data_IF_057456277330
#
_entry.id   IF_057456277330
#
_cell.length_a   1.000
_cell.length_b   1.000
_cell.length_c   1.000
_cell.angle_alpha   90.00
_cell.angle_beta   90.00
_cell.angle_gamma   90.00
#
_symmetry.space_group_name_H-M   'P 1'
#
loop_
_entity.id
_entity.type
_entity.pdbx_description
1 polymer ?
#
# COMPACT_ATOMS: atom_id res chain seq x y z
N UNK A 1 -28.51 66.73 66.60
CA UNK A 1 -27.33 65.81 65.52
C UNK A 1 -27.94 64.80 65.63
N UNK A 2 -28.73 64.33 64.72
CA UNK A 2 -29.48 63.01 64.42
C UNK A 2 -28.88 62.14 63.29
N UNK A 3 -27.71 61.25 64.08
CA UNK A 3 -27.65 60.60 62.45
C UNK A 3 -28.44 59.40 62.00
N UNK A 4 -28.92 59.24 61.01
CA UNK A 4 -29.82 58.32 60.53
C UNK A 4 -28.82 56.78 59.93
N UNK A 5 -29.20 55.95 59.81
CA UNK A 5 -28.57 54.83 60.15
C UNK A 5 -29.17 54.42 58.52
N UNK A 6 -28.38 53.94 57.85
CA UNK A 6 -29.36 53.03 56.23
C UNK A 6 -29.02 51.70 56.49
N UNK A 7 -29.83 50.69 56.80
CA UNK A 7 -29.88 49.67 57.09
C UNK A 7 -29.80 49.20 55.12
N UNK A 8 -28.52 48.37 54.70
CA UNK A 8 -28.61 47.57 53.91
C UNK A 8 -29.56 46.38 53.67
N UNK A 9 -30.36 46.25 52.69
CA UNK A 9 -31.32 45.31 52.69
C UNK A 9 -30.36 44.06 51.85
N UNK A 10 -29.84 42.77 51.86
CA UNK A 10 -29.47 41.79 51.88
C UNK A 10 -30.12 41.06 50.43
N UNK A 11 -29.84 41.15 48.53
CA UNK A 11 -30.34 40.82 47.86
C UNK A 11 -29.83 39.01 47.83
N UNK A 12 -31.22 38.19 47.68
CA UNK A 12 -30.70 37.32 47.56
C UNK A 12 -31.25 36.96 46.42
N UNK A 13 -29.46 36.74 45.55
CA UNK A 13 -29.57 36.13 44.15
C UNK A 13 -29.42 34.59 44.06
N UNK A 14 -30.59 34.46 44.02
CA UNK A 14 -31.36 32.89 43.83
C UNK A 14 -30.70 32.33 42.60
N UNK A 15 -29.63 31.53 42.32
CA UNK A 15 -28.59 31.06 40.84
C UNK A 15 -29.25 29.53 40.74
N UNK A 16 -30.03 29.95 40.08
CA UNK A 16 -30.77 28.76 39.57
C UNK A 16 -29.93 27.48 38.66
N UNK A 17 -29.29 27.01 39.52
CA UNK A 17 -28.72 25.19 38.61
C UNK A 17 -29.57 24.67 37.50
N UNK A 18 -29.13 25.27 36.35
CA UNK A 18 -29.95 24.65 35.40
C UNK A 18 -28.76 23.31 34.93
N UNK A 19 -29.10 22.24 35.72
CA UNK A 19 -28.16 20.89 35.48
C UNK A 19 -28.79 20.33 34.07
N UNK A 20 -28.06 20.95 32.19
CA UNK A 20 -28.60 20.34 31.78
C UNK A 20 -27.62 18.97 31.62
N UNK A 21 -28.75 18.09 31.61
CA UNK A 21 -28.62 16.56 31.19
C UNK A 21 -27.57 16.20 29.98
N UNK A 22 -26.15 16.26 29.84
CA UNK A 22 -25.80 16.14 28.89
C UNK A 22 -25.95 14.85 28.74
N UNK A 23 -26.93 14.59 28.08
CA UNK A 23 -26.76 12.50 27.77
C UNK A 23 -25.71 12.35 26.84
N UNK A 24 -25.30 11.54 27.28
CA UNK A 24 -23.08 11.23 25.90
C UNK A 24 -24.15 10.86 24.78
N UNK A 25 -24.13 11.55 23.62
CA UNK A 25 -24.49 10.79 22.35
C UNK A 25 -23.44 9.45 22.48
N UNK A 26 -24.24 9.03 21.49
CA UNK A 26 -24.09 7.43 21.34
C UNK A 26 -23.47 7.89 20.27
N UNK A 27 -21.89 7.77 20.23
CA UNK A 27 -21.02 8.00 19.37
C UNK A 27 -21.56 6.46 18.41
N UNK A 28 -22.31 6.97 17.14
CA UNK A 28 -22.85 5.92 16.03
C UNK A 28 -21.64 5.74 15.63
N UNK A 29 -20.93 4.20 16.34
CA UNK A 29 -19.44 4.07 15.70
C UNK A 29 -19.61 4.07 14.27
N UNK A 30 -19.27 5.35 13.55
CA UNK A 30 -18.97 5.21 12.11
C UNK A 30 -17.83 4.28 12.10
N UNK A 31 -17.59 3.18 10.71
CA UNK A 31 -16.72 1.67 10.95
C UNK A 31 -15.81 3.24 10.05
N UNK A 32 -14.42 2.81 10.45
CA UNK A 32 -13.28 3.95 10.12
C UNK A 32 -12.96 2.98 8.67
N UNK A 33 -13.17 3.79 7.66
CA UNK A 33 -12.68 3.71 6.58
C UNK A 33 -11.28 3.60 6.02
N UNK A 34 -10.93 2.26 5.38
CA UNK A 34 -9.34 1.85 5.41
C UNK A 34 -9.01 1.66 4.22
N UNK A 35 -8.35 1.89 3.43
CA UNK A 35 -7.39 1.19 2.43
C UNK A 35 -6.15 1.44 2.46
N UNK A 36 -5.07 0.08 1.98
CA UNK A 36 -4.56 -0.21 2.15
C UNK A 36 -3.69 0.29 0.58
N UNK A 37 -2.94 0.60 0.10
CA UNK A 37 -2.38 0.40 -1.42
C UNK A 37 -1.15 -0.35 -1.53
N UNK A 38 -1.07 -1.36 -2.30
CA UNK A 38 -0.18 -2.57 -2.48
C UNK A 38 0.89 -2.75 -3.25
N UNK A 39 2.01 -2.90 -3.09
CA UNK A 39 2.64 -3.28 -4.78
C UNK A 39 3.26 -4.90 -4.55
N UNK A 40 3.08 -5.59 -5.30
CA UNK A 40 3.84 -7.00 -5.72
C UNK A 40 4.73 -6.70 -6.85
N UNK A 41 5.44 -8.06 -7.05
CA UNK A 41 7.11 -8.27 -7.14
C UNK A 41 7.93 -7.11 -6.97
N UNK A 42 7.95 -6.12 -7.86
CA UNK A 42 9.19 -5.15 -7.35
C UNK A 42 10.46 -5.59 -8.46
N UNK A 43 9.97 -5.90 -9.99
CA UNK A 43 11.27 -5.93 -11.23
C UNK A 43 11.54 -4.86 -11.92
N UNK A 44 11.26 -3.86 -11.33
CA UNK A 44 11.53 -2.32 -11.97
C UNK A 44 11.93 -1.41 -11.07
N UNK A 45 12.70 -1.12 -11.04
CA UNK A 45 13.52 0.03 -10.34
C UNK A 45 12.62 1.28 -10.19
N UNK A 46 12.89 1.72 -11.56
CA UNK A 46 11.79 2.93 -11.85
C UNK A 46 10.51 2.94 -11.19
N UNK A 47 9.77 1.88 -11.40
CA UNK A 47 8.92 2.51 -10.87
C UNK A 47 8.27 2.22 -9.64
N UNK A 48 9.16 1.23 -8.86
CA UNK A 48 9.35 0.94 -7.26
C UNK A 48 9.99 2.59 -6.58
N UNK A 49 10.50 3.20 -7.43
CA UNK A 49 10.66 4.80 -6.71
C UNK A 49 9.99 5.84 -7.62
N UNK A 50 8.92 6.10 -8.49
CA UNK A 50 7.84 6.17 -8.45
C UNK A 50 7.10 6.05 -7.90
N UNK A 51 6.36 4.71 -7.22
CA UNK A 51 5.50 4.31 -6.83
C UNK A 51 5.94 5.02 -4.91
N UNK A 52 7.26 5.28 -4.54
CA UNK A 52 7.70 5.91 -2.84
C UNK A 52 7.51 7.21 -3.57
N UNK A 53 7.87 7.76 -4.54
CA UNK A 53 8.22 9.26 -5.14
C UNK A 53 6.33 9.86 -4.73
N UNK A 54 5.27 8.94 -5.51
CA UNK A 54 3.92 9.51 -5.18
C UNK A 54 3.48 9.31 -3.79
N UNK A 55 3.98 8.21 -2.82
CA UNK A 55 3.60 8.39 -1.30
C UNK A 55 4.49 9.26 -0.47
N UNK A 56 5.41 9.74 -0.83
CA UNK A 56 6.25 10.68 -0.74
C UNK A 56 5.32 11.80 -0.34
N UNK A 57 4.77 12.23 -2.15
CA UNK A 57 4.54 13.62 -2.02
C UNK A 57 3.29 13.95 -1.71
N UNK A 58 2.31 12.78 -1.25
CA UNK A 58 1.32 12.74 -0.58
C UNK A 58 0.90 12.23 0.37
N UNK A 59 2.18 11.60 1.24
CA UNK A 59 1.96 11.49 2.50
C UNK A 59 1.11 10.23 2.96
N UNK A 60 1.06 9.28 1.72
CA UNK A 60 0.05 8.31 1.62
C UNK A 60 0.90 7.23 1.94
N UNK A 61 0.39 5.97 3.53
CA UNK A 61 1.45 4.78 3.26
C UNK A 61 0.84 3.75 2.28
N UNK A 62 2.31 3.05 2.30
CA UNK A 62 2.32 2.16 1.13
C UNK A 62 2.67 0.73 1.74
N UNK A 63 2.40 0.10 1.05
CA UNK A 63 3.05 -1.84 1.37
C UNK A 63 3.90 -2.17 -0.05
N UNK A 64 4.66 -2.72 -0.10
CA UNK A 64 5.50 -3.52 -0.57
C UNK A 64 5.66 -5.34 -0.12
N UNK A 65 5.12 -6.12 -1.72
CA UNK A 65 5.11 -7.62 -1.87
C UNK A 65 6.29 -7.58 -2.31
N UNK A 66 7.80 -7.63 -2.52
CA UNK A 66 8.60 -8.27 -3.57
C UNK A 66 8.97 -9.50 -3.38
N UNK A 67 9.01 -9.64 -4.63
CA UNK A 67 10.02 -11.50 -4.46
C UNK A 67 11.11 -11.47 -4.09
N UNK A 68 12.04 -12.39 -3.83
CA UNK A 68 12.70 -12.44 -3.64
C UNK A 68 14.53 -12.34 -4.56
N UNK A 69 13.80 -12.52 -5.71
CA UNK A 69 14.55 -12.42 -7.02
C UNK A 69 14.91 -10.16 -6.32
N UNK A 70 13.42 -10.08 -6.33
CA UNK A 70 13.76 -8.30 -6.69
C UNK A 70 14.50 -7.63 -5.36
N UNK A 71 14.36 -8.52 -3.87
CA UNK A 71 15.37 -7.97 -3.03
C UNK A 71 16.85 -8.29 -3.09
N UNK A 72 16.97 -9.45 -3.91
CA UNK A 72 18.32 -9.14 -4.66
C UNK A 72 19.39 -8.79 -5.57
N UNK A 73 18.09 -8.22 -6.61
CA UNK A 73 18.84 -7.21 -7.46
C UNK A 73 19.20 -5.90 -7.14
N UNK A 74 17.78 -5.53 -5.95
CA UNK A 74 18.11 -4.17 -5.19
C UNK A 74 17.79 -4.35 -4.14
N UNK A 75 19.02 -4.42 -3.95
CA UNK A 75 19.03 -4.97 -1.85
C UNK A 75 19.54 -3.69 -1.32
N UNK A 76 20.09 -2.77 -2.05
CA UNK A 76 20.35 -1.05 -1.62
C UNK A 76 18.82 -0.65 -1.55
N UNK A 77 18.18 -0.37 -2.65
CA UNK A 77 17.07 0.69 -2.40
C UNK A 77 15.64 -0.16 -1.51
N UNK A 78 15.98 -1.66 -1.38
CA UNK A 78 14.65 -2.49 -0.83
C UNK A 78 15.20 -1.99 1.04
N UNK A 79 16.43 -2.36 1.29
CA UNK A 79 17.07 -1.78 2.63
C UNK A 79 16.71 -0.61 2.46
N UNK A 80 16.78 0.62 2.29
CA UNK A 80 16.65 1.83 2.56
C UNK A 80 15.39 2.54 2.08
N UNK A 81 14.43 1.77 1.37
CA UNK A 81 12.78 1.66 1.60
C UNK A 81 12.21 1.35 3.13
N UNK A 82 12.76 0.06 3.73
CA UNK A 82 12.57 -0.76 4.68
C UNK A 82 12.86 0.16 5.91
N UNK A 83 13.99 1.07 5.73
CA UNK A 83 14.78 1.83 6.87
C UNK A 83 13.89 2.95 6.93
N UNK A 84 12.90 3.50 5.92
CA UNK A 84 12.15 4.78 5.79
C UNK A 84 10.62 4.41 6.56
N UNK A 85 10.59 2.57 7.22
CA UNK A 85 9.62 2.64 8.10
C UNK A 85 8.49 2.28 6.82
N UNK A 86 8.40 2.37 5.21
CA UNK A 86 7.46 1.61 4.15
C UNK A 86 7.43 -0.48 4.61
N UNK A 87 6.47 -0.71 5.08
CA UNK A 87 6.34 -1.84 5.22
C UNK A 87 6.65 -2.92 3.62
N UNK A 88 7.78 -3.60 3.89
CA UNK A 88 7.98 -4.44 3.04
C UNK A 88 7.76 -6.39 3.59
N UNK A 89 7.06 -6.98 2.57
CA UNK A 89 6.30 -8.00 2.96
C UNK A 89 6.53 -9.05 2.34
N UNK A 90 6.91 -10.16 2.43
CA UNK A 90 6.91 -11.78 1.42
C UNK A 90 6.04 -12.07 0.32
N UNK A 91 6.75 -12.16 -0.83
CA UNK A 91 6.10 -12.59 -2.29
C UNK A 91 6.47 -13.23 -2.55
N UNK A 92 7.22 -14.80 -2.09
CA UNK A 92 8.24 -15.65 -2.30
C UNK A 92 9.71 -15.50 -2.95
N UNK A 93 10.20 -16.08 -3.20
CA UNK A 93 11.68 -16.14 -3.88
C UNK A 93 11.24 -16.20 -5.51
N UNK A 94 10.74 -16.51 -6.10
CA UNK A 94 10.78 -16.90 -7.42
C UNK A 94 9.27 -16.52 -8.06
N UNK A 95 8.67 -16.12 -7.23
CA UNK A 95 7.08 -15.94 -7.85
C UNK A 95 6.30 -17.43 -8.34
N UNK A 96 6.32 -18.09 -7.71
CA UNK A 96 5.88 -19.60 -8.03
C UNK A 96 4.74 -19.98 -7.23
N UNK A 97 3.53 -20.57 -7.98
CA UNK A 97 2.03 -21.17 -7.41
C UNK A 97 3.07 -21.83 -6.02
N UNK A 98 2.30 -21.68 -4.96
CA UNK A 98 2.76 -22.36 -3.36
C UNK A 98 1.74 -23.62 -3.53
N UNK A 99 0.84 -23.49 -3.99
CA UNK A 99 -0.45 -24.61 -3.98
C UNK A 99 0.43 -25.98 -5.08
N UNK A 100 1.01 -25.21 -6.01
CA UNK A 100 1.55 -26.48 -6.76
C UNK A 100 3.37 -27.09 -6.26
N UNK A 101 4.13 -26.05 -5.38
CA UNK A 101 5.07 -26.59 -4.45
C UNK A 101 4.52 -27.20 -3.81
N UNK A 102 3.61 -27.30 -3.09
CA UNK A 102 3.03 -27.96 -2.14
C UNK A 102 2.93 -29.47 -2.41
N UNK A 103 2.31 -29.66 -3.42
CA UNK A 103 2.16 -30.85 -4.26
C UNK A 103 3.23 -31.79 -4.64
N UNK A 104 4.12 -31.24 -5.82
CA UNK A 104 4.97 -31.87 -6.08
C UNK A 104 6.72 -31.81 -5.00
N UNK A 105 6.64 -30.83 -4.26
CA UNK A 105 7.85 -30.87 -3.19
C UNK A 105 7.20 -31.06 -1.56
N UNK A 106 6.09 -31.20 -1.75
CA UNK A 106 5.60 -31.14 -0.35
C UNK A 106 6.15 -29.74 0.77
N UNK A 107 6.15 -29.87 1.83
CA UNK A 107 6.36 -28.46 2.54
C UNK A 107 7.76 -28.14 2.74
N UNK A 108 8.95 -29.18 2.44
CA UNK A 108 10.12 -28.55 1.84
C UNK A 108 9.98 -27.76 0.69
N UNK A 109 9.18 -28.01 -0.59
CA UNK A 109 8.87 -26.65 -1.40
C UNK A 109 8.52 -25.23 -1.05
N UNK A 110 7.46 -25.00 -0.16
CA UNK A 110 6.98 -24.16 0.45
C UNK A 110 7.98 -23.20 1.38
N UNK A 111 8.26 -24.13 2.36
CA UNK A 111 9.79 -23.30 3.06
C UNK A 111 10.72 -23.09 2.58
N UNK A 112 10.86 -23.10 1.17
CA UNK A 112 12.16 -23.09 0.50
C UNK A 112 11.56 -21.86 0.04
N UNK A 113 10.61 -21.34 -0.43
CA UNK A 113 10.10 -20.07 -1.48
C UNK A 113 10.01 -18.69 -0.47
N UNK A 114 9.32 -19.24 0.95
CA UNK A 114 8.86 -18.76 1.98
C UNK A 114 10.03 -18.13 2.77
N UNK A 115 10.79 -19.27 3.34
CA UNK A 115 11.86 -19.35 4.47
C UNK A 115 13.29 -18.72 3.45
N UNK A 116 13.60 -18.71 2.56
CA UNK A 116 14.57 -18.53 2.03
C UNK A 116 14.35 -17.18 1.62
N UNK A 117 12.83 -16.60 1.04
CA UNK A 117 12.55 -14.99 0.97
C UNK A 117 12.86 -13.94 2.48
N UNK A 118 12.89 -15.13 3.24
CA UNK A 118 13.11 -14.05 4.71
C UNK A 118 14.78 -14.50 5.10
N UNK A 119 15.76 -15.08 4.63
CA UNK A 119 17.05 -15.43 4.71
C UNK A 119 17.88 -14.62 3.88
N UNK A 120 16.94 -13.86 2.15
CA UNK A 120 17.32 -12.82 1.92
C UNK A 120 17.20 -11.65 2.40
N UNK A 121 16.40 -11.14 2.93
CA UNK A 121 16.25 -10.51 3.67
C UNK A 121 16.76 -9.45 4.77
N UNK A 122 17.14 -10.89 5.67
CA UNK A 122 18.06 -10.88 6.70
C UNK A 122 19.29 -10.58 6.13
N UNK A 123 19.61 -11.25 5.57
CA UNK A 123 21.15 -11.27 4.82
C UNK A 123 21.36 -9.90 4.43
N UNK A 124 20.60 -9.52 3.50
CA UNK A 124 20.78 -7.90 2.62
C UNK A 124 20.68 -6.71 3.77
N UNK A 125 20.17 -7.15 5.31
CA UNK A 125 19.57 -6.30 6.38
C UNK A 125 18.48 -5.11 5.60
N UNK A 126 17.36 -6.15 4.84
CA UNK A 126 16.35 -5.61 4.77
C UNK A 126 15.71 -5.79 6.03
N UNK A 127 14.40 -4.30 6.36
CA UNK A 127 13.68 -4.82 7.19
C UNK A 127 12.64 -5.08 6.68
N UNK A 128 11.49 -6.34 7.35
CA UNK A 128 10.52 -6.11 6.92
C UNK A 128 9.59 -7.01 8.23
N UNK A 129 8.18 -6.74 7.50
CA UNK A 129 6.98 -7.28 8.45
C UNK A 129 6.51 -8.77 8.08
N UNK A 130 6.03 -9.41 8.87
CA UNK A 130 5.27 -10.91 8.86
C UNK A 130 3.74 -10.92 8.31
N UNK A 131 4.11 -10.53 7.18
CA UNK A 131 3.07 -11.05 6.07
C UNK A 131 3.42 -11.46 4.73
N UNK A 132 2.69 -12.19 3.94
CA UNK A 132 3.10 -12.78 3.14
C UNK A 132 1.67 -12.69 1.76
N UNK A 133 1.99 -12.92 0.93
CA UNK A 133 1.08 -12.62 -0.40
C UNK A 133 1.72 -13.40 -0.89
N UNK A 134 0.36 -14.61 -1.69
CA UNK A 134 0.69 -15.96 -2.46
C UNK A 134 0.98 -14.63 -3.71
N UNK A 135 1.86 -15.99 -4.92
CA UNK A 135 1.91 -14.98 -6.58
C UNK A 135 0.41 -15.76 -6.98
N UNK A 136 -0.09 -14.72 -8.16
CA UNK A 136 -1.50 -15.53 -8.86
C UNK A 136 -2.64 -15.30 -7.40
N UNK A 137 -2.42 -15.40 -5.96
CA UNK A 137 -3.55 -15.29 -5.45
C UNK A 137 -3.47 -16.73 -4.58
N UNK A 138 -2.74 -17.90 -4.96
CA UNK A 138 -3.24 -19.02 -5.18
C UNK A 138 -2.78 -19.92 -3.71
N UNK A 139 -3.23 -19.81 -2.92
CA UNK A 139 -3.53 -20.64 -1.85
C UNK A 139 -4.30 -21.83 -1.10
N UNK A 140 -4.23 -22.47 -0.10
CA UNK A 140 -4.66 -23.45 0.74
C UNK A 140 -4.35 -23.48 2.10
N UNK A 141 -5.01 -24.57 2.75
CA UNK A 141 -4.89 -24.35 4.26
C UNK A 141 -3.73 -24.83 4.75
N UNK A 142 -3.10 -26.07 3.45
CA UNK A 142 -1.77 -26.33 3.53
C UNK A 142 -0.72 -25.39 3.79
N UNK A 143 -0.74 -24.80 2.56
CA UNK A 143 0.21 -23.64 2.41
C UNK A 143 0.15 -22.89 3.60
N UNK A 144 -0.68 -22.42 3.75
CA UNK A 144 -1.44 -21.20 5.22
C UNK A 144 -0.74 -21.49 6.42
N UNK A 145 -1.29 -23.07 7.03
CA UNK A 145 -0.08 -23.54 7.92
C UNK A 145 1.10 -23.72 7.73
N UNK A 146 1.71 -23.97 6.38
CA UNK A 146 3.45 -23.61 6.38
C UNK A 146 3.58 -22.25 6.95
N UNK A 147 3.33 -21.77 6.21
CA UNK A 147 3.51 -19.89 6.36
C UNK A 147 3.27 -19.49 8.17
N UNK A 148 1.95 -20.08 8.35
CA UNK A 148 1.68 -19.35 9.74
C UNK A 148 3.26 -20.10 10.73
N UNK A 149 3.82 -21.61 10.27
CA UNK A 149 4.81 -21.83 10.84
C UNK A 149 6.01 -21.37 10.93
N UNK A 150 6.23 -20.49 10.09
CA UNK A 150 7.14 -19.36 9.63
C UNK A 150 7.24 -18.01 10.29
N UNK A 151 5.86 -18.01 10.92
CA UNK A 151 4.92 -16.60 11.51
C UNK A 151 4.72 -15.69 10.72
N UNK A 152 4.14 -15.71 9.67
CA UNK A 152 3.75 -14.90 8.37
C UNK A 152 2.13 -15.14 8.93
N UNK A 153 1.68 -14.07 8.40
CA UNK A 153 0.23 -13.80 8.23
C UNK A 153 -0.41 -13.61 6.62
N UNK A 154 -1.04 -14.10 6.17
CA UNK A 154 -1.87 -13.77 4.65
C UNK A 154 -2.03 -12.85 4.59
N UNK A 155 -1.70 -12.17 3.73
CA UNK A 155 -2.56 -10.75 3.12
C UNK A 155 -2.92 -10.77 1.47
N UNK A 156 -4.29 -11.06 1.38
CA UNK A 156 -4.89 -10.75 -0.32
C UNK A 156 -5.34 -9.49 -0.23
N UNK A 157 -5.84 -9.59 -1.45
CA UNK A 157 -6.25 -8.33 -1.66
C UNK A 157 -8.48 -7.93 -1.86
N UNK A 158 -8.61 -6.90 -1.73
CA UNK A 158 -9.95 -6.68 -2.24
C UNK A 158 -10.41 -6.20 -3.93
N UNK A 159 -9.48 -5.62 -4.07
CA UNK A 159 -9.59 -4.57 -5.05
C UNK A 159 -7.94 -4.60 -5.88
N UNK A 160 -7.93 -4.32 -7.24
CA UNK A 160 -6.92 -4.51 -8.38
C UNK A 160 -6.88 -3.66 -9.53
N UNK A 161 -5.83 -3.04 -9.68
CA UNK A 161 -5.39 -2.20 -10.65
C UNK A 161 -5.94 -3.09 -12.19
N UNK A 162 -5.90 -4.67 -11.94
CA UNK A 162 -6.23 -5.65 -13.03
C UNK A 162 -4.38 -5.49 -14.18
N UNK A 163 -3.24 -5.07 -13.64
CA UNK A 163 -2.27 -4.31 -14.39
C UNK A 163 -1.53 -5.14 -15.11
N UNK A 164 -1.91 -6.75 -14.96
CA UNK A 164 -1.24 -7.60 -15.65
C UNK A 164 -1.81 -8.23 -16.30
N UNK A 165 -2.88 -7.92 -16.68
CA UNK A 165 -3.76 -8.64 -17.44
C UNK A 165 -3.20 -8.65 -19.02
N UNK A 166 -3.68 -9.18 -19.69
CA UNK A 166 -3.42 -9.09 -21.28
C UNK A 166 -3.19 -8.01 -21.31
N UNK A 167 -1.89 -7.93 -22.29
CA UNK A 167 -1.33 -6.34 -22.74
C UNK A 167 -1.35 -5.95 -24.21
N UNK A 168 -1.81 -6.79 -25.14
CA UNK A 168 -2.35 -7.02 -26.34
C UNK A 168 -3.34 -8.78 -26.83
N UNK A 169 -4.21 -7.91 -27.74
CA UNK A 169 -5.07 -8.83 -28.17
C UNK A 169 -4.97 -8.87 -29.16
N UNK A 170 -5.00 -10.12 -30.29
CA UNK A 170 -5.29 -9.69 -31.53
C UNK A 170 -4.40 -8.68 -32.48
N UNK A 171 -3.07 -8.49 -31.60
CA UNK A 171 -2.25 -7.42 -32.24
C UNK A 171 -2.54 -5.88 -31.90
N UNK A 172 -3.21 -5.93 -31.34
CA UNK A 172 -3.50 -4.38 -30.20
C UNK A 172 -3.44 -4.45 -29.13
N UNK A 173 -2.89 -2.90 -28.93
CA UNK A 173 -2.61 -3.10 -27.26
C UNK A 173 -3.85 -2.25 -27.00
N UNK A 174 -4.43 -2.64 -25.37
CA UNK A 174 -5.61 -2.30 -25.27
C UNK A 174 -5.01 -1.37 -23.99
N UNK A 175 -5.78 -0.03 -23.98
CA UNK A 175 -6.03 0.95 -23.08
C UNK A 175 -6.96 0.42 -21.72
N UNK A 176 -6.04 0.52 -20.85
CA UNK A 176 -6.64 -0.09 -19.74
C UNK A 176 -7.23 0.86 -18.37
N UNK A 177 -6.61 1.91 -18.74
CA UNK A 177 -6.57 3.27 -17.78
C UNK A 177 -8.34 3.17 -16.97
N UNK A 178 -9.00 3.81 -17.68
CA UNK A 178 -10.10 3.49 -17.00
C UNK A 178 -10.70 2.45 -16.38
N UNK A 179 -10.62 1.40 -17.40
CA UNK A 179 -10.79 -0.49 -16.01
C UNK A 179 -9.88 -0.03 -15.36
N UNK A 180 -8.55 0.29 -15.17
CA UNK A 180 -7.74 -0.48 -13.78
C UNK A 180 -7.73 0.58 -12.98
N UNK A 181 -8.47 2.07 -13.52
CA UNK A 181 -9.00 2.93 -12.27
C UNK A 181 -10.56 2.62 -11.35
N UNK A 182 -11.40 2.06 -12.34
CA UNK A 182 -13.03 1.06 -12.26
C UNK A 182 -12.34 0.25 -11.18
N UNK A 183 -11.47 -0.45 -11.36
CA UNK A 183 -11.75 -2.01 -10.70
C UNK A 183 -10.55 -1.68 -9.37
N UNK A 184 -9.47 -0.53 -9.54
CA UNK A 184 -8.54 -0.38 -7.84
C UNK A 184 -9.05 0.45 -7.13
N UNK A 185 -10.65 1.44 -7.63
CA UNK A 185 -11.42 2.15 -6.67
C UNK A 185 -13.00 1.64 -6.35
N UNK A 186 -13.24 0.28 -7.08
CA UNK A 186 -14.53 -0.30 -6.74
C UNK A 186 -14.84 -0.08 -5.38
N UNK A 187 -16.01 -0.14 -4.98
CA UNK A 187 -16.67 -0.21 -3.52
C UNK A 187 -16.65 -1.29 -3.01
N UNK A 188 -15.89 -2.00 -2.00
CA UNK A 188 -16.21 -3.08 -1.69
C UNK A 188 -15.72 -3.33 -0.25
N UNK A 189 -16.46 -2.15 0.78
CA UNK A 189 -17.15 -2.48 1.75
C UNK A 189 -15.87 -1.07 2.71
N UNK A 190 -15.18 -1.29 3.45
CA UNK A 190 -14.99 -0.19 4.52
C UNK A 190 -13.40 -0.34 4.75
N UNK A 191 -12.56 -1.62 4.71
CA UNK A 191 -11.51 -2.23 4.60
C UNK A 191 -11.02 -2.78 2.98
N UNK A 192 -10.37 -1.80 2.70
CA UNK A 192 -9.97 -2.03 0.98
C UNK A 192 -8.28 -2.35 1.23
N UNK A 193 -8.11 -3.49 0.17
CA UNK A 193 -6.69 -3.80 -0.16
C UNK A 193 -6.66 -3.48 -1.28
N UNK A 194 -5.74 -2.73 -1.87
CA UNK A 194 -5.12 -2.52 -3.22
C UNK A 194 -4.16 -3.00 -3.81
N UNK A 195 -3.95 -3.70 -4.83
CA UNK A 195 -3.69 -5.04 -5.28
C UNK A 195 -3.11 -3.89 -6.78
N UNK A 196 -1.37 -3.58 -6.99
CA UNK A 196 -0.80 -2.99 -8.20
C UNK A 196 0.02 -3.68 -8.47
N UNK A 197 1.04 -3.64 -9.29
CA UNK A 197 2.60 -4.08 -9.09
C UNK A 197 3.76 -2.73 -10.03
N UNK A 198 4.71 -3.08 -9.42
CA UNK A 198 6.09 -2.03 -9.90
C UNK A 198 7.11 -2.95 -10.39
N UNK A 199 6.29 -3.63 -12.21
CA UNK A 199 7.56 -4.18 -12.73
C UNK A 199 7.55 -3.59 -14.07
N UNK A 200 8.24 -3.69 -15.16
CA UNK A 200 8.53 -3.11 -16.06
C UNK A 200 7.69 -2.44 -17.47
N UNK A 201 6.38 -3.91 -17.06
CA UNK A 201 5.43 -3.33 -18.01
C UNK A 201 3.57 -2.97 -17.14
N UNK A 202 3.90 -2.73 -16.27
CA UNK A 202 3.02 -1.69 -14.86
C UNK A 202 3.20 -0.54 -14.95
N UNK A 203 3.71 0.65 -15.38
CA UNK A 203 3.91 1.67 -15.58
C UNK A 203 2.08 2.01 -15.35
N UNK A 204 1.22 2.03 -16.01
CA UNK A 204 0.16 2.16 -15.75
C UNK A 204 -0.50 2.41 -14.50
N UNK A 205 0.22 1.62 -13.21
CA UNK A 205 -0.27 1.44 -11.97
C UNK A 205 0.29 2.57 -11.43
N UNK A 206 1.68 2.93 -11.46
CA UNK A 206 2.13 3.95 -10.90
C UNK A 206 1.83 5.60 -11.39
N UNK A 207 1.67 5.70 -12.49
CA UNK A 207 0.82 6.75 -13.37
C UNK A 207 -0.64 6.82 -12.45
N UNK A 208 -1.91 6.04 -12.24
CA UNK A 208 -2.40 6.13 -11.97
C UNK A 208 -2.63 6.03 -10.42
N UNK A 209 -1.92 6.03 -9.47
CA UNK A 209 -1.88 6.03 -8.70
C UNK A 209 -2.14 7.45 -7.87
N UNK A 210 -1.81 8.52 -8.19
CA UNK A 210 -2.33 10.08 -7.52
C UNK A 210 -3.72 10.12 -7.67
N UNK A 211 -4.05 9.54 -9.07
CA UNK A 211 -5.91 9.89 -8.81
C UNK A 211 -6.80 8.51 -8.21
N UNK A 212 -5.72 7.53 -7.62
CA UNK A 212 -6.53 6.50 -6.97
C UNK A 212 -6.16 7.15 -5.43
N UNK A 213 -5.43 7.84 -5.45
CA UNK A 213 -5.65 8.43 -3.74
C UNK A 213 -6.33 9.29 -3.27
N UNK A 214 -6.32 10.75 -4.59
CA UNK A 214 -7.42 11.37 -4.67
C UNK A 214 -9.04 11.04 -4.22
N UNK A 215 -9.51 9.61 -5.51
CA UNK A 215 -10.39 9.43 -5.16
C UNK A 215 -10.87 8.48 -3.73
N UNK A 216 -9.77 7.83 -3.24
CA UNK A 216 -10.36 7.26 -2.00
C UNK A 216 -10.43 8.02 -0.89
N UNK A 217 -9.45 9.42 -0.84
CA UNK A 217 -9.26 10.69 0.18
C UNK A 217 -10.76 10.62 -0.30
N UNK A 218 -11.08 11.40 -1.63
CA UNK A 218 -12.63 12.04 -1.55
C UNK A 218 -14.21 11.16 -1.10
N UNK A 219 -13.82 9.87 -0.84
CA UNK A 219 -14.87 9.40 -0.20
C UNK A 219 -14.42 9.11 1.33
N UNK A 220 -13.46 9.68 2.04
CA UNK A 220 -13.38 9.85 3.48
C UNK A 220 -12.42 8.05 3.70
N UNK A 221 -11.79 7.93 3.32
CA UNK A 221 -10.86 6.67 3.62
C UNK A 221 -9.90 6.80 4.32
N UNK A 222 -8.97 6.40 5.17
CA UNK A 222 -7.84 6.92 5.49
C UNK A 222 -7.09 5.68 5.13
N UNK A 223 -5.80 5.73 4.55
CA UNK A 223 -4.48 5.22 4.17
C UNK A 223 -3.84 4.80 5.24
N UNK A 224 -3.78 3.82 5.31
CA UNK A 224 -3.21 2.60 6.11
C UNK A 224 -2.01 1.28 5.20
N UNK A 225 -1.13 1.52 6.18
CA UNK A 225 -0.27 0.20 5.90
C UNK A 225 -0.99 -1.25 6.12
N UNK A 226 -0.54 -1.81 5.49
CA UNK A 226 -1.56 -3.70 5.76
C UNK A 226 -1.02 -3.69 7.10
N UNK A 227 0.28 -3.62 7.66
CA UNK A 227 0.10 -3.96 9.20
C UNK A 227 -0.75 -2.67 10.20
N UNK A 228 -0.82 -1.58 9.95
CA UNK A 228 -2.12 -1.03 10.60
C UNK A 228 -2.73 -1.51 10.36
N UNK A 229 -3.70 -2.01 8.93
CA UNK A 229 -5.06 -1.95 8.49
C UNK A 229 -5.32 -3.95 9.16
N UNK A 230 -4.24 -4.21 9.81
CA UNK A 230 -4.48 -5.60 10.37
C UNK A 230 -4.39 -5.45 11.99
N UNK A 231 -3.69 -4.41 12.68
CA UNK A 231 -3.71 -4.60 14.06
C UNK A 231 -4.26 -2.96 14.55
N UNK A 232 -4.65 -2.39 13.97
CA UNK A 232 -5.03 -0.56 14.41
C UNK A 232 -3.89 0.11 14.85
N UNK A 233 -2.73 -0.45 15.34
CA UNK A 233 -1.42 0.28 15.34
C UNK A 233 -0.76 1.00 14.55
N UNK A 234 -0.83 2.53 13.91
CA UNK A 234 -0.43 3.54 13.32
C UNK A 234 1.41 3.00 12.67
N UNK A 235 1.48 3.02 11.47
CA UNK A 235 3.42 2.66 11.10
C UNK A 235 3.93 4.28 11.39
N UNK A 236 5.37 4.19 11.73
CA UNK A 236 5.76 5.65 11.44
C UNK A 236 6.40 5.20 10.26
N UNK A 237 6.22 5.78 9.19
CA UNK A 237 7.18 6.11 8.02
C UNK A 237 7.41 7.98 7.75
N UNK A 238 9.12 7.61 7.91
CA UNK A 238 10.06 8.64 7.71
C UNK A 238 10.12 8.99 6.40
N UNK A 239 8.94 9.84 6.00
CA UNK A 239 9.23 10.36 4.47
C UNK A 239 10.50 11.25 4.30
N UNK A 240 11.23 11.93 4.88
CA UNK A 240 12.26 12.70 4.41
C UNK A 240 13.51 11.42 4.12
N UNK A 241 13.37 10.58 5.40
CA UNK A 241 14.21 9.40 4.58
C UNK A 241 14.02 8.35 3.36
N UNK A 242 12.51 8.19 3.08
CA UNK A 242 11.59 7.75 1.92
C UNK A 242 12.13 8.49 0.81
N UNK A 243 11.98 10.14 0.80
CA UNK A 243 12.26 10.77 -0.74
C UNK A 243 13.85 10.42 -0.96
N UNK A 244 14.58 10.76 0.12
CA UNK A 244 16.41 10.63 0.42
C UNK A 244 16.57 8.74 -0.87
N UNK A 245 15.97 8.01 -0.22
CA UNK A 245 15.56 6.15 -0.36
C UNK A 245 15.43 6.45 -2.05
N UNK A 246 14.63 7.30 -2.49
CA UNK A 246 14.16 7.06 -3.97
C UNK A 246 14.97 8.43 -4.54
N UNK A 247 15.63 9.23 -3.99
CA UNK A 247 16.59 10.13 -4.79
C UNK A 247 17.71 9.96 -5.38
N UNK A 248 18.29 8.80 -4.39
CA UNK A 248 19.70 8.49 -4.42
C UNK A 248 19.89 7.94 -5.94
N UNK A 249 21.01 8.19 -7.20
CA UNK A 249 21.01 7.90 -8.17
C UNK A 249 21.22 6.10 -7.83
N UNK A 250 20.63 5.41 -8.90
CA UNK A 250 20.51 4.35 -9.08
C UNK A 250 22.19 3.74 -9.14
N UNK A 251 22.57 2.63 -8.21
CA UNK A 251 23.85 2.14 -9.01
C UNK A 251 24.06 1.66 -9.89
N UNK A 252 24.59 2.01 -10.92
CA UNK A 252 25.04 2.05 -12.38
C UNK A 252 24.57 0.43 -12.91
N UNK A 253 23.28 0.25 -12.92
CA UNK A 253 22.85 -0.43 -14.11
C UNK A 253 23.11 0.47 -15.64
N UNK A 254 23.22 -0.03 -16.52
CA UNK A 254 23.49 0.57 -17.84
C UNK A 254 22.27 0.80 -18.28
N UNK A 255 20.93 0.86 -17.81
CA UNK A 255 19.52 1.36 -17.63
C UNK A 255 19.78 3.22 -18.09
N UNK A 256 18.26 3.34 -19.17
CA UNK A 256 18.23 5.03 -18.86
C UNK A 256 18.13 5.14 -17.46
N UNK A 257 18.43 6.43 -17.57
CA UNK A 257 18.48 7.25 -15.87
C UNK A 257 16.88 7.08 -15.40
N UNK A 258 16.56 7.03 -14.07
CA UNK A 258 15.37 7.09 -13.44
C UNK A 258 15.07 8.39 -13.38
N UNK A 259 13.93 8.93 -14.28
CA UNK A 259 13.63 10.14 -13.90
C UNK A 259 13.40 10.31 -12.51
N UNK A 260 13.83 11.68 -12.06
CA UNK A 260 13.67 12.30 -10.52
C UNK A 260 12.44 13.18 -10.54
N UNK A 261 11.73 12.85 -11.60
CA UNK A 261 10.09 13.58 -11.36
C UNK A 261 9.18 12.49 -11.39
N UNK A 262 8.13 12.97 -10.41
CA UNK A 262 6.88 12.53 -10.35
C UNK A 262 6.58 11.86 -11.72
N UNK A 263 6.01 10.99 -11.59
CA UNK A 263 5.07 10.22 -12.86
C UNK A 263 3.84 11.57 -13.22
N UNK A 264 3.80 12.05 -14.42
CA UNK A 264 2.76 13.01 -14.74
C UNK A 264 1.34 12.05 -14.76
N UNK A 265 0.73 12.27 -13.79
CA UNK A 265 -0.73 11.74 -13.45
C UNK A 265 -1.55 11.75 -14.67
N UNK A 266 -2.13 10.81 -15.17
CA UNK A 266 -2.90 10.64 -15.94
C UNK A 266 -4.22 10.67 -15.70
N UNK A 267 -5.37 11.44 -16.62
CA UNK A 267 -6.58 11.37 -16.55
C UNK A 267 -7.22 10.13 -16.19
N UNK A 268 -7.88 9.37 -15.66
CA UNK A 268 -8.41 7.59 -15.59
C UNK A 268 -10.04 7.60 -16.44
N UNK A 269 -10.47 9.02 -16.87
CA UNK A 269 -11.31 8.93 -17.82
C UNK A 269 -10.69 9.37 -19.15
N UNK A 270 -9.67 9.76 -19.42
CA UNK A 270 -9.11 9.84 -20.54
C UNK A 270 -8.59 8.60 -21.47
N UNK A 271 -9.84 8.03 -22.38
CA UNK A 271 -9.26 6.74 -23.25
C UNK A 271 -8.09 6.83 -23.99
N UNK A 272 -7.46 7.76 -24.50
CA UNK A 272 -6.47 7.93 -25.70
C UNK A 272 -5.23 7.54 -25.08
N UNK A 273 -4.91 7.32 -23.74
CA UNK A 273 -3.85 6.41 -23.11
C UNK A 273 -3.92 5.21 -23.77
N UNK A 274 -2.88 4.52 -24.39
CA UNK A 274 -2.92 3.10 -24.67
C UNK A 274 -1.88 2.80 -24.06
N UNK A 275 -1.96 0.80 -23.40
CA UNK A 275 -1.20 0.49 -22.60
C UNK A 275 0.03 0.78 -23.01
N UNK A 276 0.50 0.19 -24.45
CA UNK A 276 1.36 0.15 -25.16
C UNK A 276 2.48 1.28 -25.03
N UNK A 277 2.01 2.35 -25.55
CA UNK A 277 2.31 3.73 -25.42
C UNK A 277 3.15 3.93 -23.93
N UNK A 278 2.18 3.55 -23.06
CA UNK A 278 2.79 3.35 -21.23
C UNK A 278 4.13 3.04 -21.11
N UNK A 279 4.05 1.93 -21.67
CA UNK A 279 5.30 0.61 -21.57
C UNK A 279 6.16 0.63 -22.39
N UNK A 280 6.36 1.12 -23.39
CA UNK A 280 6.87 1.34 -24.80
C UNK A 280 6.69 -0.48 -25.07
N UNK A 281 5.83 -0.99 -24.99
CA UNK A 281 5.69 -2.45 -25.52
C UNK A 281 4.94 -2.12 -27.28
N UNK A 282 5.64 -2.64 -27.96
CA UNK A 282 4.82 -3.12 -30.02
C UNK A 282 4.10 -4.49 -29.20
N UNK A 283 2.86 -4.78 -30.13
CA UNK A 283 2.42 -5.56 -30.30
C UNK A 283 2.25 -6.33 -31.43
N UNK A 284 3.37 -6.32 -32.12
CA UNK A 284 3.48 -7.45 -33.24
C UNK A 284 2.66 -8.76 -33.31
#
# INVERSE_FOLDING_TARGET
MKSRLRTLRPLFVVAALIAALIAPASATGSTVKEVALTFDDGDSELHIRQAVAVAVATQTPITFFPTGRSLRKFPNLWRAIGEAGIPIANHTINHVSLTKRLSVQGRAGVVAELGGWITIAKVNKIPYVKYWRPPGGAWNNGVRSIAQSLGLTLSMWTNTFADTAQICKNGKAYSRTASSFKNATKANGDKINVLGHVNPYTAQTVKLLAAVITNYAGRGFQFVTVPEMATGTPNNIDWAKAALAVSAPAVRSTGPRVPTSLPTPIDPLNTTYTFAQANGISCR
#
